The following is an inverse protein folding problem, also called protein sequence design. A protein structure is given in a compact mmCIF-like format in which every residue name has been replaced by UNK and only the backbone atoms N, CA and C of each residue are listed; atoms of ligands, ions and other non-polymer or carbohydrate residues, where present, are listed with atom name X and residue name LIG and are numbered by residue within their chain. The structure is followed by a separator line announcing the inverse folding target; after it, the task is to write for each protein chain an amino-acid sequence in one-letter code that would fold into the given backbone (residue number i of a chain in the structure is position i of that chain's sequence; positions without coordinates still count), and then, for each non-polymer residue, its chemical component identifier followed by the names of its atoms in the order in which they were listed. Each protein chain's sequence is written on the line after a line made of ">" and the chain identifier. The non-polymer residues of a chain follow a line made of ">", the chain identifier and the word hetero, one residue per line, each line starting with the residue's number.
data_IF_817001986055
#
_entry.id   IF_817001986055
#
_cell.length_a   1.000
_cell.length_b   1.000
_cell.length_c   1.000
_cell.angle_alpha   90.00
_cell.angle_beta   90.00
_cell.angle_gamma   90.00
#
_symmetry.space_group_name_H-M   'P 1'
#
loop_
_entity.id
_entity.type
_entity.pdbx_description
1 polymer ?
#
# COMPACT_ATOMS: atom_id res chain seq x y z
N UNK A 1 -97.87 12.18 141.60
CA UNK A 1 -96.96 13.64 141.23
C UNK A 1 -97.80 14.30 140.88
N UNK A 2 -97.66 15.92 141.63
CA UNK A 2 -98.09 16.91 141.34
C UNK A 2 -98.53 16.83 139.76
N UNK A 3 -99.72 17.76 139.42
CA UNK A 3 -99.99 18.38 137.66
C UNK A 3 -98.66 19.46 137.71
N UNK A 4 -97.33 19.59 137.39
CA UNK A 4 -96.64 20.34 137.21
C UNK A 4 -96.89 21.36 135.80
N UNK A 5 -97.52 21.85 135.76
CA UNK A 5 -97.70 22.87 134.10
C UNK A 5 -96.53 23.08 134.22
N UNK A 6 -96.05 22.64 132.91
CA UNK A 6 -94.58 23.54 131.79
C UNK A 6 -95.16 24.73 131.12
N UNK A 7 -94.56 25.63 131.33
CA UNK A 7 -94.84 26.94 130.73
C UNK A 7 -94.61 27.18 129.27
N UNK A 8 -94.35 27.21 128.09
CA UNK A 8 -93.55 27.48 127.37
C UNK A 8 -93.86 29.33 126.65
N UNK A 9 -92.37 29.35 126.59
CA UNK A 9 -92.18 30.82 126.11
C UNK A 9 -92.63 30.88 124.56
N UNK A 10 -92.83 32.08 124.36
CA UNK A 10 -93.25 31.44 122.51
C UNK A 10 -92.98 33.46 122.15
N UNK A 11 -92.83 33.73 120.87
CA UNK A 11 -92.35 34.61 120.19
C UNK A 11 -93.30 34.42 118.51
N UNK A 12 -93.86 35.80 118.47
CA UNK A 12 -94.72 35.95 117.03
C UNK A 12 -93.94 36.76 116.61
N UNK A 13 -92.94 37.44 117.31
CA UNK A 13 -92.21 38.48 116.66
C UNK A 13 -90.59 38.33 115.95
N UNK A 14 -89.74 37.52 117.29
CA UNK A 14 -88.51 37.47 117.08
C UNK A 14 -88.21 35.77 116.57
N UNK A 15 -87.29 35.53 115.51
CA UNK A 15 -87.03 34.62 114.98
C UNK A 15 -86.25 33.35 115.93
N UNK A 16 -85.59 33.91 117.03
CA UNK A 16 -85.03 33.67 117.87
C UNK A 16 -84.88 34.20 119.32
N UNK A 17 -85.05 33.30 120.41
CA UNK A 17 -85.24 34.25 121.36
C UNK A 17 -83.81 34.75 121.99
N UNK A 18 -83.74 35.73 122.43
CA UNK A 18 -82.02 36.70 122.76
C UNK A 18 -81.81 35.13 123.97
N UNK A 19 -82.55 35.16 125.17
CA UNK A 19 -81.71 34.77 126.06
C UNK A 19 -82.91 33.55 126.47
N UNK A 20 -82.58 32.28 127.43
CA UNK A 20 -83.64 31.51 127.66
C UNK A 20 -83.16 30.96 129.01
N UNK A 21 -83.73 30.59 130.22
CA UNK A 21 -83.21 30.33 131.56
C UNK A 21 -82.85 28.51 131.05
N UNK A 22 -82.01 28.41 131.87
CA UNK A 22 -81.67 26.73 131.59
C UNK A 22 -82.60 25.94 131.68
N UNK A 23 -82.71 25.16 130.63
CA UNK A 23 -84.11 24.18 130.51
C UNK A 23 -85.25 24.73 130.11
N UNK A 24 -85.26 25.97 130.05
CA UNK A 24 -86.29 27.07 129.79
C UNK A 24 -86.91 26.73 128.16
N UNK A 25 -87.94 25.99 127.96
CA UNK A 25 -88.26 25.50 126.51
C UNK A 25 -88.70 26.80 125.70
N UNK A 26 -88.64 27.28 124.14
CA UNK A 26 -89.19 28.10 124.03
C UNK A 26 -89.76 28.18 122.43
N UNK A 27 -90.66 28.67 122.14
CA UNK A 27 -90.97 28.31 120.33
C UNK A 27 -91.45 29.92 119.37
N UNK A 28 -90.33 29.98 118.30
CA UNK A 28 -90.91 30.69 117.47
C UNK A 28 -91.56 30.65 116.42
N UNK A 29 -92.70 31.24 116.35
CA UNK A 29 -93.68 31.80 114.97
C UNK A 29 -92.95 31.77 113.40
N UNK A 30 -92.01 32.72 114.18
CA UNK A 30 -91.12 33.42 113.05
C UNK A 30 -90.14 32.54 112.03
N UNK A 31 -89.60 32.03 112.86
CA UNK A 31 -88.40 30.76 112.34
C UNK A 31 -89.57 29.74 112.49
N UNK A 32 -90.39 28.68 112.96
CA UNK A 32 -90.86 27.76 113.02
C UNK A 32 -90.11 27.05 113.59
N UNK A 33 -89.16 27.58 114.53
CA UNK A 33 -87.66 26.55 115.10
C UNK A 33 -89.16 26.05 117.24
N UNK A 34 -88.08 25.24 117.50
CA UNK A 34 -88.17 25.32 118.76
C UNK A 34 -86.69 24.91 119.60
N UNK A 35 -86.78 25.76 120.86
CA UNK A 35 -85.52 26.16 121.01
C UNK A 35 -85.60 25.77 122.99
N UNK A 36 -84.55 25.39 123.53
CA UNK A 36 -84.18 25.36 124.60
C UNK A 36 -82.96 26.34 125.42
N UNK A 37 -83.02 26.63 126.46
CA UNK A 37 -82.13 27.33 127.05
C UNK A 37 -81.11 26.16 127.43
N UNK A 38 -79.81 26.76 126.97
CA UNK A 38 -78.90 25.67 127.44
C UNK A 38 -78.58 25.98 129.09
N UNK A 39 -76.76 25.39 129.53
CA UNK A 39 -76.98 25.30 131.32
C UNK A 39 -75.79 27.03 131.28
N UNK A 40 -75.74 27.31 129.85
CA UNK A 40 -75.24 28.92 129.91
C UNK A 40 -76.45 30.00 130.02
N UNK A 41 -77.59 29.60 129.98
CA UNK A 41 -78.80 30.63 129.62
C UNK A 41 -78.60 31.20 127.75
N UNK A 42 -77.86 30.20 126.61
CA UNK A 42 -78.18 30.21 125.61
C UNK A 42 -78.72 29.69 124.81
N UNK A 43 -79.54 29.81 123.75
CA UNK A 43 -80.64 29.28 122.68
C UNK A 43 -79.89 28.60 121.84
N UNK A 44 -80.45 27.31 122.54
CA UNK A 44 -79.79 26.24 121.57
C UNK A 44 -81.32 25.74 120.57
N UNK A 45 -81.20 25.40 119.03
CA UNK A 45 -82.43 25.09 118.13
C UNK A 45 -82.68 23.54 118.61
N UNK A 46 -83.81 23.11 118.95
CA UNK A 46 -83.58 21.79 119.22
C UNK A 46 -84.61 20.93 118.36
N UNK A 47 -84.95 21.94 117.48
CA UNK A 47 -86.40 21.18 116.47
C UNK A 47 -87.40 22.61 115.73
N UNK A 48 -88.81 22.03 116.07
CA UNK A 48 -89.90 23.16 115.38
C UNK A 48 -89.76 22.59 113.75
N UNK A 49 -91.35 23.43 113.41
CA UNK A 49 -91.92 22.82 112.29
C UNK A 49 -90.66 23.30 110.93
N UNK A 50 -90.03 23.78 111.16
CA UNK A 50 -88.69 24.29 110.20
C UNK A 50 -88.04 22.79 109.64
N UNK A 51 -87.55 22.30 110.37
CA UNK A 51 -86.85 21.07 110.18
C UNK A 51 -87.81 19.59 109.31
N UNK A 52 -88.74 19.83 109.89
CA UNK A 52 -89.97 18.75 109.06
C UNK A 52 -90.54 19.41 108.00
N UNK A 53 -90.46 20.65 107.78
CA UNK A 53 -91.33 20.80 106.90
C UNK A 53 -90.15 20.55 105.24
N UNK A 54 -88.75 20.97 105.62
CA UNK A 54 -87.61 20.55 104.86
C UNK A 54 -87.39 19.25 104.60
N UNK A 55 -87.92 18.21 105.64
CA UNK A 55 -88.04 16.41 105.23
C UNK A 55 -89.48 16.31 104.47
N UNK A 56 -90.60 17.16 104.79
CA UNK A 56 -91.47 16.85 104.53
C UNK A 56 -91.48 17.36 102.36
N UNK A 57 -90.69 18.50 102.75
CA UNK A 57 -90.46 18.87 101.13
C UNK A 57 -89.13 18.00 100.40
N UNK A 58 -88.32 17.30 101.07
CA UNK A 58 -87.60 16.31 100.72
C UNK A 58 -88.36 15.30 99.19
N UNK A 59 -88.24 15.57 97.97
CA UNK A 59 -88.40 15.13 96.74
C UNK A 59 -86.78 14.51 96.28
N UNK A 60 -87.73 13.90 95.42
CA UNK A 60 -87.03 12.85 94.02
C UNK A 60 -86.70 13.15 93.26
N UNK A 61 -87.31 14.36 92.45
CA UNK A 61 -87.11 15.31 91.58
C UNK A 61 -86.09 16.27 91.85
N UNK A 62 -85.16 17.04 90.41
CA UNK A 62 -83.99 17.59 90.71
C UNK A 62 -84.60 18.79 91.33
N UNK A 63 -84.74 19.64 92.25
CA UNK A 63 -85.54 20.90 93.09
C UNK A 63 -84.69 21.44 93.98
N UNK A 64 -84.08 22.52 93.74
CA UNK A 64 -82.89 23.47 94.46
C UNK A 64 -83.31 23.24 95.73
N UNK A 65 -82.68 23.50 96.40
CA UNK A 65 -82.06 23.67 98.08
C UNK A 65 -83.13 22.32 98.89
N UNK A 66 -83.85 21.27 97.94
CA UNK A 66 -84.58 20.10 98.63
C UNK A 66 -83.57 19.14 99.12
N UNK A 67 -84.03 18.24 100.42
CA UNK A 67 -83.22 17.01 100.36
C UNK A 67 -83.82 15.78 99.65
N UNK A 68 -82.71 15.13 98.90
CA UNK A 68 -83.20 14.34 97.86
C UNK A 68 -84.02 13.23 98.57
N UNK A 69 -84.67 12.69 98.03
CA UNK A 69 -85.39 11.48 98.40
C UNK A 69 -85.34 10.69 97.50
N UNK A 70 -85.63 9.02 98.01
CA UNK A 70 -85.81 8.23 96.55
C UNK A 70 -87.27 8.24 96.27
N UNK A 71 -87.81 8.33 95.41
CA UNK A 71 -88.94 7.44 94.28
C UNK A 71 -89.49 6.51 94.99
N UNK A 72 -90.80 5.87 94.54
CA UNK A 72 -91.15 4.59 95.09
C UNK A 72 -90.77 3.84 94.10
N UNK A 73 -90.19 3.77 92.83
CA UNK A 73 -88.89 2.91 92.84
C UNK A 73 -87.54 2.80 93.05
N UNK A 74 -86.83 3.21 93.86
CA UNK A 74 -85.46 3.50 94.43
C UNK A 74 -84.77 4.55 93.78
N UNK A 75 -85.36 5.48 92.46
CA UNK A 75 -84.87 6.22 91.92
C UNK A 75 -84.86 7.81 92.12
N UNK A 76 -83.78 8.50 91.67
CA UNK A 76 -83.84 10.16 91.72
C UNK A 76 -83.54 11.00 90.62
N UNK A 77 -84.31 11.74 90.31
CA UNK A 77 -83.48 12.58 89.17
C UNK A 77 -82.54 13.77 89.51
N UNK A 78 -81.40 13.62 88.75
CA UNK A 78 -80.52 14.91 88.86
C UNK A 78 -79.93 15.66 87.16
N UNK A 79 -79.76 16.46 87.16
CA UNK A 79 -78.93 17.15 85.76
C UNK A 79 -77.52 17.10 85.81
N UNK A 80 -76.89 16.33 86.89
CA UNK A 80 -75.45 16.39 86.70
C UNK A 80 -75.18 15.32 88.29
N UNK A 81 -74.34 14.44 88.30
CA UNK A 81 -73.98 13.64 89.72
C UNK A 81 -72.32 14.20 89.50
N UNK A 82 -71.95 14.66 90.32
CA UNK A 82 -70.45 14.70 90.33
C UNK A 82 -69.98 13.90 91.73
N UNK A 83 -69.70 12.23 90.80
CA UNK A 83 -69.32 11.65 91.95
C UNK A 83 -68.38 10.49 91.31
N UNK A 84 -67.94 9.76 91.44
CA UNK A 84 -67.53 8.20 90.55
C UNK A 84 -68.15 7.24 90.80
N UNK A 85 -69.43 7.23 88.95
CA UNK A 85 -70.21 6.33 89.23
C UNK A 85 -69.83 5.11 89.14
N UNK A 86 -70.41 3.92 89.47
CA UNK A 86 -69.83 2.29 89.58
C UNK A 86 -70.72 1.84 88.99
N UNK A 87 -71.37 1.85 87.58
CA UNK A 87 -71.85 0.82 86.80
C UNK A 87 -71.62 1.45 84.93
N UNK A 88 -72.56 0.65 84.23
CA UNK A 88 -72.95 0.99 82.95
C UNK A 88 -73.66 2.12 83.00
N UNK A 89 -72.68 3.48 81.78
CA UNK A 89 -73.11 4.47 80.95
C UNK A 89 -74.65 3.66 80.25
N UNK A 90 -75.63 4.22 80.20
CA UNK A 90 -77.14 3.66 78.83
C UNK A 90 -76.47 3.87 77.78
N UNK A 91 -75.57 5.39 77.10
CA UNK A 91 -74.93 5.01 75.93
C UNK A 91 -73.90 4.10 75.47
N UNK A 92 -73.27 3.52 76.49
CA UNK A 92 -72.19 2.11 76.42
C UNK A 92 -73.06 0.69 76.41
N UNK A 93 -73.90 0.73 76.75
CA UNK A 93 -74.40 -0.57 76.66
C UNK A 93 -74.24 -1.71 75.58
N UNK A 94 -74.05 -0.76 74.22
CA UNK A 94 -73.96 -1.73 72.95
C UNK A 94 -72.48 -1.98 72.82
N UNK A 95 -71.92 -1.84 73.38
CA UNK A 95 -70.04 -2.29 73.43
C UNK A 95 -70.18 -3.28 74.82
N UNK A 96 -70.98 -3.51 75.88
CA UNK A 96 -70.95 -4.05 76.97
C UNK A 96 -71.04 -6.04 76.86
N UNK A 97 -71.54 -5.76 75.31
CA UNK A 97 -71.30 -7.45 74.72
C UNK A 97 -70.16 -7.38 73.36
N UNK A 98 -69.46 -7.88 73.28
CA UNK A 98 -68.27 -8.09 72.54
C UNK A 98 -68.73 -8.02 71.13
N UNK A 99 -68.35 -7.28 70.33
CA UNK A 99 -68.56 -7.29 69.00
C UNK A 99 -67.49 -7.15 67.75
N UNK A 100 -67.21 -8.60 66.73
CA UNK A 100 -66.61 -8.66 66.13
C UNK A 100 -66.47 -7.28 64.58
N UNK A 101 -65.22 -6.93 64.66
CA UNK A 101 -64.98 -6.03 63.42
C UNK A 101 -64.29 -6.63 63.03
N UNK A 102 -64.53 -6.58 61.32
CA UNK A 102 -63.52 -7.52 60.73
C UNK A 102 -62.97 -6.73 59.46
N UNK A 103 -62.61 -6.98 58.43
CA UNK A 103 -61.46 -6.87 57.08
C UNK A 103 -61.83 -7.71 56.42
N UNK A 104 -62.30 -7.91 55.28
CA UNK A 104 -62.06 -9.40 54.26
C UNK A 104 -62.13 -7.91 52.57
N UNK A 105 -61.58 -9.70 51.83
CA UNK A 105 -60.93 -9.37 50.50
C UNK A 105 -59.37 -9.52 50.37
N UNK A 106 -58.83 -8.66 50.15
CA UNK A 106 -57.30 -9.52 49.38
C UNK A 106 -56.50 -9.23 50.82
N UNK A 107 -57.10 -8.73 51.81
CA UNK A 107 -56.47 -9.38 53.38
C UNK A 107 -57.47 -9.27 54.30
N UNK A 108 -57.26 -10.42 55.19
CA UNK A 108 -58.57 -10.79 56.05
C UNK A 108 -58.17 -10.62 57.76
N UNK A 109 -58.69 -10.22 58.47
CA UNK A 109 -58.53 -9.91 59.76
C UNK A 109 -59.63 -9.99 60.32
N UNK A 110 -60.01 -10.37 61.82
CA UNK A 110 -61.03 -9.96 62.19
C UNK A 110 -60.49 -10.02 64.01
N UNK A 111 -61.45 -9.15 64.66
CA UNK A 111 -60.91 -8.54 66.14
C UNK A 111 -61.91 -8.82 66.84
N UNK A 112 -62.28 -9.11 68.34
CA UNK A 112 -63.27 -8.93 68.83
C UNK A 112 -62.98 -7.73 69.84
N UNK A 113 -64.07 -6.88 70.39
CA UNK A 113 -63.91 -5.40 70.99
C UNK A 113 -65.35 -5.56 71.94
N UNK A 114 -64.80 -5.07 73.04
CA UNK A 114 -66.20 -4.75 74.20
C UNK A 114 -66.03 -3.19 74.76
N UNK A 115 -64.85 -2.51 74.31
CA UNK A 115 -64.37 -1.35 74.74
C UNK A 115 -63.55 -0.84 76.28
N UNK A 116 -63.00 -2.51 76.50
CA UNK A 116 -62.18 -2.42 77.68
C UNK A 116 -61.19 -2.04 77.45
N UNK A 117 -60.17 -1.84 76.53
CA UNK A 117 -58.62 -1.91 76.02
C UNK A 117 -58.75 -1.59 74.53
N UNK A 118 -57.28 -1.42 74.25
CA UNK A 118 -56.88 -1.24 72.55
C UNK A 118 -56.87 -2.63 71.83
N UNK A 119 -57.59 -2.36 71.08
CA UNK A 119 -57.99 -3.55 70.20
C UNK A 119 -56.75 -3.58 68.88
N UNK A 120 -56.02 -4.43 68.25
CA UNK A 120 -55.43 -4.67 66.73
C UNK A 120 -56.47 -5.87 66.07
N UNK A 121 -56.16 -5.75 64.57
CA UNK A 121 -56.72 -6.32 63.79
C UNK A 121 -55.64 -7.14 62.86
N UNK A 122 -55.33 -8.46 63.21
CA UNK A 122 -54.38 -8.77 62.70
C UNK A 122 -54.74 -8.97 60.53
N UNK A 123 -53.99 -8.60 60.27
CA UNK A 123 -53.94 -9.04 58.48
C UNK A 123 -53.34 -9.86 57.78
N UNK A 124 -53.83 -10.77 57.81
CA UNK A 124 -53.17 -12.01 56.59
C UNK A 124 -53.34 -11.64 55.15
N UNK A 125 -52.28 -11.45 54.60
CA UNK A 125 -52.58 -11.20 53.33
C UNK A 125 -52.43 -12.73 52.25
N UNK A 126 -53.85 -12.84 51.61
CA UNK A 126 -54.33 -13.46 50.88
C UNK A 126 -53.16 -14.36 50.24
N UNK A 127 -52.90 -15.70 49.68
CA UNK A 127 -51.97 -16.61 48.93
C UNK A 127 -52.48 -15.70 47.29
N UNK A 128 -51.08 -15.56 46.81
CA UNK A 128 -51.00 -14.53 45.59
C UNK A 128 -50.96 -16.34 44.92
N UNK A 129 -50.32 -17.03 45.16
CA UNK A 129 -50.18 -18.51 44.50
C UNK A 129 -49.19 -18.55 43.16
N UNK A 130 -48.17 -17.66 44.14
CA UNK A 130 -46.77 -17.75 43.19
C UNK A 130 -45.94 -18.39 44.69
N UNK A 131 -45.22 -19.41 44.15
CA UNK A 131 -44.35 -20.19 44.94
C UNK A 131 -43.36 -19.13 45.67
N UNK A 132 -42.90 -18.95 46.94
CA UNK A 132 -41.38 -18.10 47.47
C UNK A 132 -40.08 -18.57 46.51
N UNK A 133 -40.02 -17.92 46.25
CA UNK A 133 -37.88 -18.02 45.42
C UNK A 133 -37.71 -17.11 44.58
N UNK A 134 -36.37 -16.86 43.67
CA UNK A 134 -36.13 -16.14 43.09
C UNK A 134 -36.62 -16.90 41.78
N UNK A 135 -36.64 -15.79 40.54
CA UNK A 135 -37.16 -16.07 39.11
C UNK A 135 -36.30 -15.41 38.60
N UNK A 136 -36.03 -16.22 37.55
CA UNK A 136 -34.65 -15.60 36.93
C UNK A 136 -33.08 -15.87 37.31
N UNK A 137 -32.33 -16.46 35.87
CA UNK A 137 -30.81 -16.74 36.07
C UNK A 137 -30.57 -16.31 34.67
N UNK A 138 -28.97 -16.39 34.40
CA UNK A 138 -27.98 -16.35 33.56
C UNK A 138 -28.64 -17.64 32.39
N UNK A 139 -29.89 -18.10 32.59
CA UNK A 139 -30.22 -19.21 31.17
C UNK A 139 -31.97 -18.77 31.08
N UNK A 140 -32.61 -18.27 31.75
CA UNK A 140 -33.93 -18.07 31.98
C UNK A 140 -34.23 -17.09 32.10
N UNK A 141 -35.61 -17.07 31.78
CA UNK A 141 -35.87 -15.21 31.67
C UNK A 141 -37.40 -14.96 32.87
N UNK A 142 -37.52 -14.26 33.75
CA UNK A 142 -38.71 -14.60 34.68
C UNK A 142 -39.55 -13.76 33.79
N UNK A 143 -41.02 -14.93 33.68
CA UNK A 143 -42.51 -14.55 33.17
C UNK A 143 -43.30 -14.20 34.27
N UNK A 144 -44.01 -13.35 34.36
CA UNK A 144 -45.37 -13.86 35.44
C UNK A 144 -46.64 -13.06 34.41
N UNK A 145 -47.69 -13.09 35.42
CA UNK A 145 -48.92 -12.88 34.99
C UNK A 145 -49.93 -12.15 36.49
N UNK A 146 -50.52 -10.73 36.22
CA UNK A 146 -50.61 -9.69 36.76
C UNK A 146 -52.26 -9.88 36.86
N UNK A 147 -53.25 -9.99 38.17
CA UNK A 147 -54.36 -10.13 38.10
C UNK A 147 -54.94 -7.95 37.77
N UNK A 148 -56.33 -8.22 37.87
CA UNK A 148 -56.62 -6.69 37.41
C UNK A 148 -56.37 -5.88 38.80
N UNK A 149 -55.83 -6.06 39.66
CA UNK A 149 -56.02 -5.17 40.77
C UNK A 149 -54.14 -5.03 40.70
N UNK A 150 -53.05 -5.35 39.63
CA UNK A 150 -51.88 -5.96 39.64
C UNK A 150 -50.93 -6.44 40.59
N UNK A 151 -51.38 -7.68 41.30
CA UNK A 151 -50.53 -8.35 42.17
C UNK A 151 -50.00 -9.78 41.01
N UNK A 152 -49.06 -10.05 41.31
CA UNK A 152 -48.47 -10.78 40.59
C UNK A 152 -49.70 -12.33 41.34
N UNK A 153 -50.13 -12.73 39.85
CA UNK A 153 -50.72 -14.49 40.54
C UNK A 153 -50.08 -15.92 40.24
N UNK A 154 -49.05 -15.30 38.78
CA UNK A 154 -48.26 -16.45 38.31
C UNK A 154 -47.02 -15.98 38.40
N UNK A 155 -45.81 -16.58 38.46
CA UNK A 155 -44.61 -16.70 38.13
C UNK A 155 -43.66 -17.61 38.02
N UNK A 156 -43.07 -17.78 36.86
CA UNK A 156 -42.54 -18.87 36.06
C UNK A 156 -41.17 -18.44 35.17
N UNK A 157 -40.27 -19.57 34.99
CA UNK A 157 -38.92 -19.31 34.86
C UNK A 157 -39.23 -19.86 33.14
N UNK A 158 -38.80 -19.02 31.79
CA UNK A 158 -38.96 -19.26 30.85
C UNK A 158 -37.57 -19.30 30.41
N UNK A 159 -36.59 -20.75 29.79
CA UNK A 159 -35.46 -20.63 29.43
C UNK A 159 -35.62 -19.97 28.16
N UNK A 160 -34.41 -19.23 28.05
CA UNK A 160 -34.00 -18.87 26.65
C UNK A 160 -33.58 -20.06 25.55
N UNK A 161 -34.75 -20.45 25.14
CA UNK A 161 -34.96 -21.75 24.48
C UNK A 161 -34.34 -21.16 23.09
N UNK A 162 -33.07 -22.59 23.07
CA UNK A 162 -32.22 -22.50 21.77
C UNK A 162 -33.21 -22.51 20.64
N UNK A 163 -33.04 -21.15 19.70
CA UNK A 163 -34.23 -20.94 18.21
C UNK A 163 -34.74 -20.33 18.40
N UNK A 164 -35.14 -19.47 19.38
CA UNK A 164 -35.98 -18.17 19.55
C UNK A 164 -35.15 -16.77 19.49
N UNK A 165 -33.58 -17.45 19.71
CA UNK A 165 -33.08 -15.89 20.05
C UNK A 165 -31.99 -16.17 18.98
N UNK A 166 -32.22 -16.02 17.43
CA UNK A 166 -30.80 -15.94 16.86
C UNK A 166 -30.04 -14.43 16.28
N UNK A 167 -28.97 -15.06 16.16
CA UNK A 167 -28.92 -13.87 15.25
C UNK A 167 -28.66 -14.08 13.23
N UNK A 168 -29.53 -13.46 12.98
CA UNK A 168 -30.00 -13.37 11.53
C UNK A 168 -28.82 -12.26 10.88
N UNK A 169 -28.04 -13.14 10.29
CA UNK A 169 -26.60 -12.95 8.94
C UNK A 169 -26.74 -12.83 7.70
N UNK A 170 -26.47 -11.99 6.81
CA UNK A 170 -26.10 -12.20 5.52
C UNK A 170 -25.08 -11.97 4.77
N UNK A 171 -24.53 -12.07 3.63
CA UNK A 171 -23.72 -11.78 2.99
C UNK A 171 -23.99 -11.17 1.52
N UNK A 172 -22.53 -10.65 0.64
CA UNK A 172 -22.90 -10.19 -0.37
C UNK A 172 -24.04 -11.61 -1.59
N UNK A 173 -23.73 -12.90 -0.99
CA UNK A 173 -24.51 -13.82 -1.20
C UNK A 173 -24.75 -14.52 0.24
N UNK A 174 -26.29 -15.06 -0.15
CA UNK A 174 -26.45 -16.19 0.79
C UNK A 174 -27.07 -15.39 2.26
N UNK A 175 -27.49 -16.23 3.20
CA UNK A 175 -28.00 -15.71 4.64
C UNK A 175 -28.30 -16.84 5.54
N UNK A 176 -28.02 -16.78 6.81
CA UNK A 176 -27.85 -17.67 7.35
C UNK A 176 -28.34 -17.06 9.49
N UNK A 177 -28.92 -18.39 10.11
CA UNK A 177 -29.14 -17.73 11.48
C UNK A 177 -28.10 -18.75 12.69
N UNK A 178 -27.51 -17.64 13.55
CA UNK A 178 -27.05 -18.30 14.62
C UNK A 178 -27.61 -18.42 15.53
N UNK A 179 -27.97 -19.53 16.34
CA UNK A 179 -28.12 -19.92 17.85
C UNK A 179 -27.76 -19.47 18.75
N UNK A 180 -27.56 -18.88 19.80
CA UNK A 180 -26.97 -17.59 20.54
C UNK A 180 -26.99 -18.85 21.82
N UNK A 181 -27.09 -19.88 21.86
CA UNK A 181 -27.37 -20.98 22.83
C UNK A 181 -26.32 -21.92 22.43
N UNK A 182 -26.14 -22.23 21.39
CA UNK A 182 -25.40 -23.27 20.97
C UNK A 182 -24.54 -23.42 19.70
N UNK A 183 -24.91 -22.20 18.52
CA UNK A 183 -24.24 -21.78 17.43
C UNK A 183 -22.67 -21.23 18.11
N UNK A 184 -21.26 -21.41 17.59
CA UNK A 184 -20.20 -20.69 17.22
C UNK A 184 -19.93 -19.98 15.96
N UNK A 185 -20.08 -18.70 16.13
CA UNK A 185 -20.16 -17.70 14.71
C UNK A 185 -18.41 -18.09 14.55
N UNK A 186 -18.25 -19.07 13.43
CA UNK A 186 -16.43 -19.18 13.20
C UNK A 186 -16.27 -18.33 11.79
N UNK A 187 -15.29 -17.71 11.75
CA UNK A 187 -14.78 -16.49 10.57
C UNK A 187 -13.63 -17.46 9.48
N UNK A 188 -14.11 -17.93 8.52
CA UNK A 188 -13.32 -18.40 7.80
C UNK A 188 -12.32 -17.47 6.66
N UNK A 189 -11.28 -17.25 6.78
CA UNK A 189 -10.71 -16.91 5.90
C UNK A 189 -10.67 -17.39 4.14
N UNK A 190 -10.95 -16.42 3.36
CA UNK A 190 -10.50 -17.83 2.10
C UNK A 190 -8.97 -17.59 1.72
N UNK A 191 -8.51 -17.34 0.50
CA UNK A 191 -7.46 -17.67 -0.45
C UNK A 191 -6.64 -16.07 -0.09
N UNK A 192 -5.42 -16.34 0.90
CA UNK A 192 -4.96 -14.73 0.78
C UNK A 192 -5.45 -14.01 2.26
N UNK A 193 -6.22 -14.23 3.17
CA UNK A 193 -7.45 -14.13 3.63
C UNK A 193 -6.83 -15.15 5.20
N UNK A 194 -6.20 -14.37 6.32
CA UNK A 194 -6.10 -15.27 7.13
C UNK A 194 -7.00 -14.68 8.82
N UNK A 195 -8.15 -15.26 8.91
CA UNK A 195 -8.90 -14.54 10.43
C UNK A 195 -8.42 -15.37 11.88
N UNK A 196 -8.36 -14.59 12.42
CA UNK A 196 -7.66 -15.05 13.81
C UNK A 196 -8.65 -14.34 14.72
N UNK A 197 -8.86 -15.23 15.69
CA UNK A 197 -9.48 -14.53 17.00
C UNK A 197 -8.46 -14.41 18.22
N UNK A 198 -8.48 -13.17 18.54
CA UNK A 198 -7.56 -12.30 19.64
C UNK A 198 -8.04 -12.12 20.98
N UNK A 199 -7.67 -13.12 21.84
CA UNK A 199 -8.43 -13.36 23.12
C UNK A 199 -7.98 -12.04 23.96
N UNK A 200 -6.78 -11.34 23.44
CA UNK A 200 -6.36 -10.45 24.23
C UNK A 200 -7.74 -9.15 24.33
N UNK A 201 -8.07 -8.81 23.00
CA UNK A 201 -8.68 -7.86 22.85
C UNK A 201 -9.85 -8.15 22.48
N UNK A 202 -10.40 -9.19 22.98
CA UNK A 202 -11.95 -9.93 22.20
C UNK A 202 -12.19 -9.19 20.64
N UNK A 203 -11.39 -9.21 20.13
CA UNK A 203 -11.81 -9.10 18.34
C UNK A 203 -11.46 -10.15 17.57
N UNK A 204 -12.05 -9.59 16.36
CA UNK A 204 -11.64 -11.09 15.09
C UNK A 204 -10.44 -9.95 14.23
N UNK A 205 -9.50 -10.42 13.93
CA UNK A 205 -8.46 -9.94 12.68
C UNK A 205 -8.50 -10.32 11.65
N UNK A 206 -8.73 -9.67 10.58
CA UNK A 206 -8.44 -10.12 9.14
C UNK A 206 -7.21 -10.00 8.81
N UNK A 207 -6.20 -10.77 8.66
CA UNK A 207 -5.00 -10.47 8.11
C UNK A 207 -4.58 -11.25 6.53
N UNK A 208 -3.84 -10.06 5.60
CA UNK A 208 -4.14 -10.44 4.52
C UNK A 208 -2.27 -11.02 4.38
N UNK A 209 -1.81 -12.15 3.69
CA UNK A 209 -0.40 -12.61 3.81
C UNK A 209 0.26 -12.45 3.05
N UNK A 210 0.04 -11.04 2.08
CA UNK A 210 0.47 -11.15 1.20
C UNK A 210 -0.08 -10.58 0.07
N UNK A 211 -0.87 -9.12 -0.23
CA UNK A 211 -1.20 -8.60 -1.39
C UNK A 211 -2.47 -10.01 -2.18
N UNK A 212 -3.84 -9.99 -1.55
CA UNK A 212 -5.24 -10.47 -2.10
C UNK A 212 -5.16 -9.35 -3.79
N UNK A 213 -4.68 -9.76 -4.72
CA UNK A 213 -4.90 -9.76 -6.22
C UNK A 213 -6.66 -10.25 -6.25
N UNK A 214 -7.79 -9.49 -5.99
CA UNK A 214 -8.87 -9.58 -6.32
C UNK A 214 -8.94 -10.55 -8.08
N UNK A 215 -9.78 -11.38 -8.07
CA UNK A 215 -9.86 -11.72 -9.10
C UNK A 215 -11.43 -11.81 -10.04
N UNK A 216 -12.39 -10.88 -9.28
CA UNK A 216 -13.46 -10.72 -9.72
C UNK A 216 -13.01 -8.43 -9.78
N UNK A 217 -12.73 -7.89 -10.73
CA UNK A 217 -12.63 -6.55 -10.35
C UNK A 217 -12.46 -6.30 -11.93
N UNK A 218 -12.58 -5.17 -12.23
CA UNK A 218 -12.53 -4.59 -13.45
C UNK A 218 -10.65 -3.95 -13.72
N UNK A 219 -10.24 -3.75 -12.51
CA UNK A 219 -9.22 -2.90 -12.40
C UNK A 219 -8.64 -3.17 -10.92
N UNK A 220 -7.35 -3.80 -10.73
CA UNK A 220 -7.01 -3.29 -9.24
C UNK A 220 -5.56 -2.74 -9.18
N UNK A 221 -5.90 -1.61 -8.28
CA UNK A 221 -4.48 -0.92 -8.19
C UNK A 221 -3.36 -1.48 -7.23
N UNK A 222 -2.08 -1.42 -6.51
CA UNK A 222 -0.99 -1.50 -5.81
C UNK A 222 -0.29 0.04 -5.75
N UNK A 223 -0.43 0.40 -5.22
CA UNK A 223 -0.22 1.88 -4.50
C UNK A 223 1.05 1.63 -4.06
N UNK A 224 1.62 0.81 -3.70
CA UNK A 224 3.17 0.36 -3.26
C UNK A 224 3.81 -0.24 -4.07
N UNK A 225 5.49 -0.69 -3.56
CA UNK A 225 5.68 -1.63 -4.62
C UNK A 225 5.47 -3.53 -4.66
N UNK A 226 5.52 -4.07 -5.68
CA UNK A 226 4.95 -5.11 -5.47
C UNK A 226 6.66 -6.23 -6.00
N UNK A 227 6.91 -7.14 -5.20
CA UNK A 227 8.11 -7.66 -5.73
C UNK A 227 7.37 -9.40 -5.99
N UNK A 228 7.75 -9.83 -6.84
CA UNK A 228 7.39 -10.97 -7.48
C UNK A 228 8.45 -11.91 -7.47
N UNK A 229 8.59 -13.20 -6.82
CA UNK A 229 9.60 -13.79 -6.43
C UNK A 229 9.41 -15.52 -7.49
N UNK A 230 8.34 -15.24 -7.86
CA UNK A 230 8.24 -16.25 -9.01
C UNK A 230 8.20 -15.79 -10.36
N UNK A 231 7.36 -16.98 -11.10
CA UNK A 231 7.49 -15.81 -12.76
C UNK A 231 6.06 -15.09 -12.62
N UNK A 232 5.86 -13.66 -13.68
CA UNK A 232 5.18 -12.82 -13.65
C UNK A 232 4.91 -13.57 -15.06
N UNK A 233 3.24 -13.99 -14.78
CA UNK A 233 2.22 -14.20 -16.58
C UNK A 233 1.08 -13.57 -16.62
N UNK A 234 1.23 -12.64 -17.70
CA UNK A 234 0.34 -11.52 -17.80
C UNK A 234 -0.41 -12.03 -19.37
N UNK A 235 -1.62 -12.48 -18.98
CA UNK A 235 -2.37 -13.20 -20.01
C UNK A 235 -3.15 -12.09 -20.52
N UNK A 236 -2.83 -10.85 -21.34
CA UNK A 236 -4.06 -9.95 -22.56
C UNK A 236 -3.61 -8.99 -23.32
N UNK A 237 -4.07 -8.12 -23.91
CA UNK A 237 -3.36 -7.81 -25.60
C UNK A 237 -1.94 -6.70 -24.93
N UNK A 238 -2.07 -6.56 -24.06
CA UNK A 238 -1.03 -4.86 -23.50
C UNK A 238 -0.33 -4.66 -22.03
N UNK A 239 0.82 -4.27 -22.44
CA UNK A 239 1.94 -4.40 -21.11
C UNK A 239 2.17 -2.95 -21.17
N UNK A 240 1.75 -2.01 -20.56
CA UNK A 240 2.79 -0.40 -19.88
C UNK A 240 3.32 -0.57 -18.91
N UNK A 241 4.45 -0.01 -19.30
CA UNK A 241 5.55 0.32 -17.99
C UNK A 241 5.79 1.17 -18.19
N UNK A 242 5.08 2.51 -17.47
CA UNK A 242 4.99 3.80 -16.96
C UNK A 242 6.05 3.76 -15.85
N UNK A 243 7.85 3.54 -16.26
CA UNK A 243 8.72 3.77 -15.51
C UNK A 243 9.62 4.35 -15.96
N UNK A 244 10.93 4.51 -15.05
CA UNK A 244 12.14 5.53 -15.74
C UNK A 244 13.47 4.60 -16.23
N UNK A 245 13.44 3.64 -15.59
CA UNK A 245 14.11 2.37 -15.56
C UNK A 245 13.50 0.92 -16.01
N UNK A 246 13.86 0.25 -16.99
CA UNK A 246 13.29 -1.24 -16.78
C UNK A 246 14.77 -1.90 -16.69
N UNK A 247 14.67 -2.99 -16.23
CA UNK A 247 16.45 -3.37 -15.89
C UNK A 247 15.90 -4.53 -15.78
N UNK A 248 17.17 -5.72 -17.05
CA UNK A 248 16.31 -6.96 -17.21
C UNK A 248 17.96 -7.98 -16.77
N UNK A 249 18.13 -8.85 -16.09
CA UNK A 249 19.18 -9.75 -16.15
C UNK A 249 19.76 -10.59 -17.23
N UNK A 250 18.41 -11.12 -17.88
CA UNK A 250 18.72 -11.70 -19.13
C UNK A 250 19.09 -11.08 -20.57
N UNK A 251 20.24 -11.86 -21.32
CA UNK A 251 20.73 -11.23 -21.98
C UNK A 251 19.70 -10.75 -23.35
N UNK A 252 18.96 -11.99 -23.38
CA UNK A 252 18.04 -12.10 -24.63
C UNK A 252 16.55 -12.16 -24.22
N UNK A 253 16.08 -11.04 -25.38
CA UNK A 253 14.79 -11.17 -25.35
C UNK A 253 14.09 -11.42 -26.50
N UNK A 254 13.37 -12.40 -25.96
CA UNK A 254 12.19 -12.81 -27.24
C UNK A 254 11.24 -12.12 -27.25
N UNK A 255 11.15 -11.57 -29.06
CA UNK A 255 10.19 -10.85 -29.33
C UNK A 255 9.36 -11.42 -30.26
N UNK A 256 8.11 -11.75 -30.36
CA UNK A 256 7.64 -12.02 -31.85
C UNK A 256 7.12 -13.57 -31.27
N UNK A 257 6.94 -14.25 -30.28
CA UNK A 257 7.20 -15.54 -30.21
C UNK A 257 6.16 -16.68 -30.98
N UNK A 258 5.18 -16.04 -31.20
CA UNK A 258 4.02 -16.51 -31.86
C UNK A 258 3.57 -16.01 -33.65
N UNK A 259 5.00 -15.56 -33.65
CA UNK A 259 5.14 -15.03 -35.56
C UNK A 259 5.75 -16.46 -36.59
N UNK A 260 4.38 -17.35 -36.48
CA UNK A 260 4.37 -18.25 -37.17
C UNK A 260 4.54 -18.36 -38.77
N UNK A 261 3.79 -17.06 -39.47
CA UNK A 261 3.92 -17.15 -40.62
C UNK A 261 5.18 -15.81 -41.36
N UNK A 262 6.16 -15.70 -40.60
CA UNK A 262 7.09 -14.40 -40.71
C UNK A 262 6.51 -12.78 -41.67
N UNK A 263 5.21 -12.71 -40.82
CA UNK A 263 4.70 -11.34 -41.29
C UNK A 263 4.43 -10.23 -40.26
N UNK A 264 5.34 -10.35 -39.15
CA UNK A 264 5.23 -9.40 -38.22
C UNK A 264 6.98 -8.64 -38.28
N UNK A 265 6.83 -7.44 -38.33
CA UNK A 265 8.25 -6.91 -37.92
C UNK A 265 8.79 -7.14 -36.44
N UNK A 266 10.22 -7.40 -36.12
CA UNK A 266 10.36 -7.46 -34.76
C UNK A 266 11.90 -6.53 -34.79
N UNK A 267 11.26 -6.03 -33.37
CA UNK A 267 12.22 -5.15 -33.05
C UNK A 267 11.82 -3.97 -31.53
N UNK A 268 12.02 -2.51 -32.30
CA UNK A 268 11.77 -1.40 -31.21
C UNK A 268 11.60 -0.02 -32.30
N UNK A 269 10.43 0.59 -31.46
CA UNK A 269 10.21 1.74 -32.02
C UNK A 269 10.25 2.98 -31.09
N UNK A 270 10.46 4.35 -31.35
CA UNK A 270 10.43 5.62 -30.17
C UNK A 270 9.82 6.68 -30.84
N UNK A 271 9.10 7.47 -29.86
CA UNK A 271 8.68 8.56 -30.07
C UNK A 271 9.08 9.78 -29.90
N UNK A 272 9.26 10.81 -31.16
CA UNK A 272 9.93 11.98 -30.44
C UNK A 272 9.38 12.95 -31.11
N UNK A 273 9.44 14.35 -30.67
CA UNK A 273 9.32 15.83 -31.71
C UNK A 273 10.02 16.64 -32.37
N UNK A 274 9.74 16.19 -33.78
CA UNK A 274 10.68 17.71 -34.48
C UNK A 274 9.77 17.92 -35.68
N UNK A 275 9.22 19.04 -35.81
CA UNK A 275 8.03 20.01 -36.33
C UNK A 275 6.74 19.24 -36.35
N UNK A 276 6.50 18.64 -35.46
CA UNK A 276 5.33 17.49 -35.48
C UNK A 276 6.11 15.88 -34.45
N UNK A 277 4.81 15.13 -34.14
CA UNK A 277 5.33 14.13 -33.76
C UNK A 277 5.83 13.00 -34.79
N UNK A 278 6.91 12.47 -34.20
CA UNK A 278 8.14 11.60 -35.41
C UNK A 278 8.58 10.56 -34.76
N UNK A 279 9.04 9.21 -35.55
CA UNK A 279 8.91 7.82 -35.26
C UNK A 279 10.20 7.96 -35.46
N UNK A 280 11.11 7.01 -34.40
CA UNK A 280 12.27 6.26 -35.33
C UNK A 280 12.03 4.94 -34.81
N UNK A 281 12.85 3.89 -35.57
CA UNK A 281 12.57 2.64 -35.75
C UNK A 281 13.80 1.84 -35.70
N UNK A 282 14.09 0.45 -35.25
CA UNK A 282 15.07 -0.05 -35.16
C UNK A 282 14.26 -1.90 -35.14
N UNK A 283 14.70 -2.51 -36.56
CA UNK A 283 13.54 -3.47 -36.73
C UNK A 283 14.15 -4.41 -37.80
N UNK A 284 13.96 -6.04 -37.64
CA UNK A 284 13.47 -6.73 -39.05
C UNK A 284 12.55 -6.19 -39.95
N UNK A 285 12.35 -6.36 -40.88
CA UNK A 285 11.50 -6.16 -41.71
C UNK A 285 10.45 -7.40 -42.70
N UNK A 286 9.99 -8.39 -42.21
CA UNK A 286 9.46 -9.20 -42.57
C UNK A 286 9.03 -8.80 -44.10
N UNK A 287 8.87 -8.09 -44.89
CA UNK A 287 8.01 -7.61 -46.14
C UNK A 287 9.43 -7.46 -46.93
N UNK A 288 10.47 -7.13 -46.45
CA UNK A 288 11.84 -6.84 -47.14
C UNK A 288 12.80 -7.92 -47.03
N UNK A 289 12.42 -9.46 -47.12
CA UNK A 289 12.91 -10.65 -47.00
C UNK A 289 13.88 -10.36 -45.44
N UNK A 290 13.49 -9.77 -44.72
CA UNK A 290 14.00 -9.54 -43.48
C UNK A 290 15.25 -9.03 -43.01
N UNK A 291 15.56 -7.96 -43.92
CA UNK A 291 16.61 -7.39 -43.67
C UNK A 291 15.95 -6.41 -42.56
N UNK A 292 17.12 -5.88 -41.10
CA UNK A 292 17.62 -5.51 -40.35
C UNK A 292 17.39 -3.98 -40.97
N UNK A 293 16.75 -2.64 -40.64
CA UNK A 293 16.43 -1.28 -41.12
C UNK A 293 16.44 -0.72 -39.69
N UNK A 294 17.37 0.78 -39.92
CA UNK A 294 17.20 1.68 -38.96
C UNK A 294 16.99 2.78 -39.70
N UNK A 295 15.58 3.24 -39.28
CA UNK A 295 14.72 4.17 -39.68
C UNK A 295 14.03 5.41 -38.82
N UNK A 296 14.50 6.27 -39.09
CA UNK A 296 14.02 8.09 -38.56
C UNK A 296 13.33 8.79 -39.44
N UNK A 297 13.15 9.92 -38.87
CA UNK A 297 11.83 10.88 -39.51
C UNK A 297 10.20 10.39 -39.93
N UNK A 298 9.61 9.03 -39.63
CA UNK A 298 8.54 8.25 -39.12
C UNK A 298 7.52 9.57 -39.47
N UNK A 299 6.64 9.42 -40.16
CA UNK A 299 5.68 10.37 -40.17
C UNK A 299 4.17 9.42 -39.93
N UNK A 300 4.12 8.31 -39.39
CA UNK A 300 3.35 7.09 -38.98
C UNK A 300 3.60 6.35 -38.46
N UNK A 301 3.03 6.02 -37.23
CA UNK A 301 2.79 5.40 -35.92
C UNK A 301 3.10 3.64 -36.18
N UNK A 302 3.92 2.93 -36.08
CA UNK A 302 3.90 1.69 -36.34
C UNK A 302 2.88 1.06 -35.83
N UNK A 303 2.00 0.08 -36.05
CA UNK A 303 0.73 -0.37 -36.15
C UNK A 303 0.84 -1.46 -35.25
N UNK A 304 0.08 -1.56 -33.76
CA UNK A 304 0.10 -2.52 -32.68
C UNK A 304 -0.95 -3.26 -32.85
N UNK A 305 -1.69 -3.45 -33.69
CA UNK A 305 -2.65 -4.42 -34.65
C UNK A 305 -2.11 -5.61 -35.16
N UNK A 306 -1.19 -4.94 -36.37
CA UNK A 306 0.08 -5.96 -37.24
C UNK A 306 1.31 -6.08 -36.83
N UNK A 307 1.78 -5.60 -35.64
CA UNK A 307 2.80 -5.39 -35.73
C UNK A 307 4.12 -5.01 -36.98
N UNK A 308 3.65 -4.13 -38.01
CA UNK A 308 4.05 -3.67 -38.84
C UNK A 308 4.48 -2.15 -38.89
N UNK A 309 5.75 -1.72 -39.34
CA UNK A 309 6.08 -0.25 -39.86
C UNK A 309 6.25 -0.25 -41.02
N UNK A 310 5.52 0.45 -41.39
CA UNK A 310 5.24 1.53 -42.98
C UNK A 310 6.76 1.75 -43.14
N UNK A 311 8.13 0.98 -43.81
CA UNK A 311 9.00 1.51 -43.96
C UNK A 311 8.89 2.94 -45.09
N UNK A 312 8.39 2.88 -46.26
CA UNK A 312 8.05 4.19 -47.03
C UNK A 312 7.34 5.50 -46.14
N UNK A 313 7.16 5.44 -45.20
CA UNK A 313 7.09 6.68 -44.41
C UNK A 313 8.25 6.91 -43.38
N UNK A 314 9.07 6.78 -43.87
CA UNK A 314 10.63 6.87 -42.90
C UNK A 314 11.80 7.11 -43.94
N UNK A 315 12.54 8.10 -43.31
CA UNK A 315 13.65 7.56 -43.84
C UNK A 315 14.83 6.88 -43.40
N UNK A 316 16.03 6.72 -43.87
CA UNK A 316 17.23 5.74 -43.37
C UNK A 316 17.60 6.46 -42.25
N UNK A 317 17.98 6.24 -41.34
CA UNK A 317 18.94 6.73 -40.39
C UNK A 317 20.43 6.93 -40.18
N UNK A 318 20.94 7.35 -39.92
CA UNK A 318 22.44 7.38 -39.51
C UNK A 318 22.55 6.73 -38.55
N UNK A 319 23.80 5.83 -38.90
CA UNK A 319 24.00 5.28 -37.42
C UNK A 319 25.80 5.09 -36.88
N UNK A 320 26.35 5.77 -35.73
CA UNK A 320 27.59 6.47 -35.81
C UNK A 320 27.75 5.02 -34.61
N UNK A 321 28.79 4.24 -35.26
CA UNK A 321 29.59 3.04 -34.96
C UNK A 321 31.17 3.12 -35.46
N UNK A 322 31.28 2.24 -34.19
CA UNK A 322 32.96 1.60 -34.60
C UNK A 322 32.94 0.07 -35.06
N UNK A 323 32.35 0.12 -36.12
CA UNK A 323 32.73 -1.41 -36.96
C UNK A 323 34.18 -2.22 -37.41
N UNK A 324 34.78 -2.62 -36.17
CA UNK A 324 36.18 -3.23 -35.86
C UNK A 324 36.55 -4.52 -37.05
N UNK A 325 35.39 -4.70 -37.96
CA UNK A 325 35.73 -6.28 -38.33
C UNK A 325 34.12 -6.29 -39.58
N UNK A 326 34.35 -7.02 -40.46
CA UNK A 326 33.59 -7.59 -41.37
C UNK A 326 33.39 -7.20 -43.04
N UNK A 327 32.62 -8.16 -43.23
CA UNK A 327 32.66 -8.16 -45.08
C UNK A 327 31.39 -6.52 -45.29
N UNK A 328 31.89 -5.90 -45.68
CA UNK A 328 30.59 -4.46 -46.48
C UNK A 328 30.67 -5.37 -48.02
N UNK A 329 29.39 -6.27 -47.51
CA UNK A 329 28.97 -7.04 -49.35
C UNK A 329 27.25 -6.50 -49.72
N UNK A 330 26.89 -6.43 -51.01
CA UNK A 330 25.96 -6.74 -51.41
C UNK A 330 25.01 -4.77 -51.65
N UNK A 331 25.66 -3.74 -51.61
CA UNK A 331 25.69 -2.57 -51.94
C UNK A 331 25.38 -2.48 -53.15
N UNK A 332 24.28 -1.32 -53.25
CA UNK A 332 23.62 -1.07 -54.45
C UNK A 332 24.41 0.04 -55.21
N UNK A 333 25.63 0.53 -54.67
CA UNK A 333 26.02 1.32 -55.38
C UNK A 333 27.61 1.35 -54.81
N UNK A 334 28.83 1.97 -55.25
CA UNK A 334 30.24 1.94 -54.97
C UNK A 334 30.23 2.52 -53.87
N UNK A 335 31.50 2.13 -52.54
CA UNK A 335 31.65 3.16 -51.44
C UNK A 335 32.35 4.46 -52.36
N UNK A 336 32.11 5.85 -52.31
CA UNK A 336 32.89 6.80 -52.50
C UNK A 336 34.11 6.82 -52.16
N UNK A 337 35.13 7.80 -52.63
CA UNK A 337 36.90 7.99 -51.81
C UNK A 337 36.29 8.47 -50.26
N UNK A 338 35.46 9.47 -50.31
CA UNK A 338 35.59 10.16 -49.43
C UNK A 338 35.12 9.24 -48.26
N UNK A 339 34.05 8.46 -48.28
CA UNK A 339 34.09 6.81 -47.25
C UNK A 339 35.05 5.64 -46.86
N UNK A 340 36.16 5.92 -47.55
CA UNK A 340 36.80 4.84 -47.79
C UNK A 340 36.85 4.38 -49.12
N UNK A 341 36.41 4.15 -49.83
CA UNK A 341 35.93 3.28 -50.64
C UNK A 341 37.09 3.88 -52.39
N UNK A 342 36.35 3.41 -53.02
CA UNK A 342 37.26 3.38 -54.34
C UNK A 342 36.52 3.82 -55.61
N UNK A 343 35.20 4.15 -55.29
CA UNK A 343 34.08 4.67 -56.44
C UNK A 343 34.69 3.60 -57.44
N UNK A 344 34.45 2.36 -57.54
CA UNK A 344 34.59 1.53 -58.64
C UNK A 344 34.02 0.40 -58.35
N UNK A 345 33.34 -0.21 -58.73
CA UNK A 345 32.71 -1.60 -58.61
C UNK A 345 33.72 -3.01 -59.00
N UNK A 346 34.66 -2.71 -60.32
CA UNK A 346 35.50 -3.44 -60.70
C UNK A 346 36.94 -2.78 -61.04
N UNK A 347 37.94 -3.31 -61.17
CA UNK A 347 39.04 -3.29 -61.86
C UNK A 347 39.56 -4.03 -63.27
N UNK A 348 40.18 -3.58 -64.37
CA UNK A 348 40.20 -4.91 -64.93
C UNK A 348 41.64 -5.64 -64.47
N UNK A 349 41.45 -6.98 -64.45
CA UNK A 349 42.51 -7.99 -64.14
C UNK A 349 43.50 -7.56 -65.21
N UNK A 350 44.56 -8.27 -64.11
CA UNK A 350 46.51 -7.60 -64.66
C UNK A 350 46.70 -6.33 -64.61
N UNK A 351 46.03 -4.80 -64.83
CA UNK A 351 46.35 -4.17 -65.10
C UNK A 351 47.06 -3.50 -63.44
N UNK A 352 48.17 -2.31 -63.65
CA UNK A 352 48.22 -1.55 -62.47
C UNK A 352 46.94 -0.47 -62.18
N UNK A 353 46.45 -0.25 -60.89
CA UNK A 353 45.89 0.83 -60.54
C UNK A 353 46.63 2.04 -60.22
N UNK A 354 45.90 3.16 -60.50
CA UNK A 354 46.46 4.71 -59.59
C UNK A 354 44.94 5.76 -59.44
N UNK A 355 45.16 6.69 -58.65
CA UNK A 355 44.18 7.30 -58.58
C UNK A 355 44.25 8.67 -59.39
N UNK A 356 43.05 9.02 -60.29
CA UNK A 356 43.32 9.93 -61.32
C UNK A 356 42.95 11.20 -60.56
N UNK A 357 42.60 11.76 -58.91
CA UNK A 357 42.24 12.99 -58.87
C UNK A 357 40.55 12.67 -58.11
N UNK A 358 39.81 11.64 -58.67
CA UNK A 358 38.27 11.79 -58.25
C UNK A 358 38.16 10.25 -58.33
N UNK A 359 39.06 9.22 -58.58
CA UNK A 359 38.87 7.54 -58.74
C UNK A 359 40.14 6.77 -58.52
N UNK A 360 40.13 6.04 -58.30
CA UNK A 360 41.19 4.52 -58.12
C UNK A 360 40.63 4.24 -59.99
N UNK A 361 41.17 4.31 -60.45
CA UNK A 361 41.32 3.86 -62.26
C UNK A 361 42.32 3.38 -62.79
N UNK A 362 41.90 1.60 -63.56
CA UNK A 362 43.15 1.07 -64.31
C UNK A 362 43.88 1.65 -65.66
N UNK A 363 45.08 1.47 -65.01
CA UNK A 363 45.96 2.40 -66.36
C UNK A 363 46.75 0.85 -66.38
N UNK A 364 46.15 1.43 -68.32
CA UNK A 364 46.75 -0.06 -69.31
C UNK A 364 47.79 -0.01 -69.24
N UNK A 365 48.23 -1.22 -69.73
CA UNK A 365 49.80 -1.85 -69.68
C UNK A 365 50.37 -1.79 -70.38
N UNK A 366 51.56 -1.10 -70.35
CA UNK A 366 52.93 -0.11 -71.04
C UNK A 366 53.09 -0.84 -72.13
N UNK A 367 52.62 -0.80 -73.58
CA UNK A 367 53.81 -1.57 -74.84
C UNK A 367 54.83 -1.24 -74.73
N UNK A 368 55.84 -1.88 -74.65
CA UNK A 368 57.20 -1.53 -74.70
C UNK A 368 57.64 -1.72 -76.56
N UNK A 369 58.65 -1.05 -76.73
CA UNK A 369 59.19 -1.20 -78.29
C UNK A 369 60.58 -0.73 -78.39
N UNK A 370 61.31 -1.93 -78.89
CA UNK A 370 62.47 -1.93 -78.99
C UNK A 370 62.78 -1.48 -80.64
N UNK A 371 63.88 -0.32 -80.52
CA UNK A 371 64.10 0.50 -81.75
C UNK A 371 65.69 0.28 -81.80
N UNK A 372 66.12 -0.19 -83.05
CA UNK A 372 67.51 -1.23 -82.98
C UNK A 372 68.02 -2.10 -81.99
N UNK A 373 68.11 -3.10 -82.53
CA UNK A 373 68.31 -4.57 -81.90
C UNK A 373 69.43 -4.28 -80.56
N UNK A 374 69.06 -5.35 -79.85
CA UNK A 374 70.59 -5.44 -78.76
C UNK A 374 70.60 -6.90 -78.80
N UNK A 375 72.03 -6.58 -80.26
CA UNK A 375 73.12 -7.73 -80.58
C UNK A 375 74.25 -7.10 -79.26
N UNK A 376 74.99 -8.74 -79.31
CA UNK A 376 76.42 -8.47 -78.41
C UNK A 376 76.87 -6.93 -78.45
N UNK A 377 76.98 -6.10 -79.55
CA UNK A 377 77.51 -5.03 -80.01
C UNK A 377 77.25 -3.96 -79.37
N UNK A 378 75.57 -3.87 -79.21
CA UNK A 378 74.94 -2.78 -78.54
C UNK A 378 74.45 -2.23 -77.64
N UNK A 379 74.46 -0.94 -76.99
CA UNK A 379 73.93 -0.75 -76.20
C UNK A 379 72.87 0.30 -75.95
N UNK A 380 72.20 0.04 -74.88
CA UNK A 380 70.56 1.24 -74.89
C UNK A 380 71.46 2.41 -74.83
N UNK A 381 71.08 3.69 -76.16
CA UNK A 381 71.24 4.75 -76.18
C UNK A 381 70.04 5.63 -75.87
N UNK A 382 69.23 5.71 -75.85
CA UNK A 382 67.85 6.09 -74.65
C UNK A 382 66.73 5.26 -74.41
N UNK A 383 66.34 6.00 -73.33
CA UNK A 383 64.88 4.87 -72.58
C UNK A 383 63.64 6.13 -72.85
N UNK A 384 62.46 6.01 -73.43
CA UNK A 384 61.82 6.58 -73.43
C UNK A 384 60.55 5.95 -72.57
N UNK A 385 60.14 7.03 -71.68
CA UNK A 385 59.16 6.48 -70.51
C UNK A 385 57.89 7.31 -70.41
N UNK A 386 56.47 6.58 -70.03
CA UNK A 386 55.23 7.45 -69.91
C UNK A 386 55.18 8.43 -68.87
N UNK A 387 54.19 9.14 -68.83
CA UNK A 387 53.64 10.00 -67.34
C UNK A 387 53.71 9.45 -66.64
N UNK A 388 53.92 8.33 -66.14
CA UNK A 388 54.11 7.50 -64.75
C UNK A 388 55.71 6.96 -64.83
N UNK A 389 56.01 7.14 -65.65
CA UNK A 389 57.77 6.77 -65.27
C UNK A 389 57.96 5.15 -65.98
N UNK A 390 57.25 4.48 -66.58
CA UNK A 390 57.29 3.08 -66.87
C UNK A 390 58.00 3.12 -68.06
N UNK A 391 58.80 2.42 -68.96
CA UNK A 391 59.50 2.00 -70.11
C UNK A 391 58.12 1.95 -70.84
N UNK A 392 58.16 2.74 -72.30
CA UNK A 392 57.73 2.66 -73.21
C UNK A 392 58.57 2.14 -74.26
N UNK A 393 59.44 2.48 -74.49
CA UNK A 393 60.62 2.02 -75.65
C UNK A 393 61.76 2.66 -75.00
N UNK A 394 62.83 1.84 -75.60
CA UNK A 394 64.55 2.17 -75.65
C UNK A 394 64.90 1.87 -77.66
N UNK A 395 65.96 2.86 -77.30
CA UNK A 395 66.60 2.84 -78.53
C UNK A 395 67.97 2.27 -78.42
N UNK A 396 67.78 1.03 -79.16
CA UNK A 396 69.55 0.18 -79.13
C UNK A 396 70.22 0.64 -80.49
N UNK A 397 71.38 1.11 -79.95
CA UNK A 397 72.89 1.35 -81.34
C UNK A 397 73.89 0.52 -81.25
N UNK A 398 74.32 0.64 -82.33
CA UNK A 398 76.31 0.02 -82.19
C UNK A 398 76.82 0.65 -81.31
N UNK A 399 77.46 0.07 -80.95
CA UNK A 399 78.76 0.84 -80.09
C UNK A 399 79.79 1.35 -81.15
N UNK A 400 80.11 2.22 -81.68
CA UNK A 400 80.51 3.01 -82.57
C UNK A 400 81.98 3.58 -82.05
N UNK A 401 82.95 2.82 -81.73
CA UNK A 401 84.20 3.56 -81.21
C UNK A 401 85.31 3.97 -82.01
N UNK A 402 85.43 5.48 -82.73
CA UNK A 402 86.16 6.09 -83.53
C UNK A 402 87.51 5.60 -82.53
N UNK A 403 88.53 5.45 -83.86
CA UNK A 403 89.78 5.86 -83.81
C UNK A 403 90.21 6.39 -82.37
N UNK A 404 89.50 7.94 -82.71
CA UNK A 404 90.21 9.11 -81.83
C UNK A 404 89.57 8.90 -80.49
N UNK A 405 88.45 7.81 -80.27
CA UNK A 405 87.95 7.63 -78.51
C UNK A 405 88.90 7.18 -78.13
N UNK A 406 89.95 5.92 -78.70
CA UNK A 406 90.64 4.88 -77.73
C UNK A 406 91.65 6.52 -77.21
N UNK A 407 91.19 6.54 -75.98
CA UNK A 407 92.46 7.38 -74.94
C UNK A 407 93.75 7.15 -75.02
N UNK A 408 93.94 5.48 -74.68
CA UNK A 408 94.79 4.61 -73.82
C UNK A 408 94.70 3.06 -74.64
N UNK A 409 96.05 2.91 -73.92
CA UNK A 409 96.00 0.88 -74.69
C UNK A 409 96.10 0.76 -76.08
N UNK A 410 96.31 -0.14 -76.66
CA UNK A 410 96.86 -0.81 -77.92
C UNK A 410 95.42 -1.79 -78.77
N UNK A 411 95.40 -1.20 -79.81
CA UNK A 411 94.65 -1.81 -80.38
C UNK A 411 95.55 -3.24 -81.13
N UNK A 412 95.21 -4.61 -80.66
CA UNK A 412 95.60 -5.49 -80.86
C UNK A 412 95.60 -5.94 -82.60
N UNK A 413 96.82 -6.57 -82.73
CA UNK A 413 96.90 -6.71 -84.44
C UNK A 413 96.06 -7.23 -85.20
N UNK A 414 95.13 -8.88 -84.51
CA UNK A 414 94.08 -9.47 -84.47
C UNK A 414 93.06 -8.32 -84.82
N UNK A 415 93.06 -7.30 -84.11
CA UNK A 415 91.90 -5.87 -84.43
C UNK A 415 92.25 -5.46 -85.38
N UNK A 416 93.05 -4.79 -86.28
CA UNK A 416 93.79 -4.35 -87.47
C UNK A 416 94.87 -3.42 -86.43
N UNK A 417 95.10 -3.53 -85.22
CA UNK A 417 95.82 -2.65 -85.18
C UNK A 417 97.44 -2.71 -85.02
N UNK A 418 98.41 -2.23 -84.49
CA UNK A 418 99.34 -2.60 -84.63
C UNK A 418 100.17 -3.03 -83.72
N UNK A 419 99.46 -3.33 -82.45
CA UNK A 419 99.82 -3.64 -81.40
C UNK A 419 100.35 -3.67 -80.24
N UNK A 420 101.24 -2.11 -80.78
CA UNK A 420 102.15 -1.38 -79.90
C UNK A 420 102.01 -0.05 -80.24
N UNK A 421 101.80 1.11 -78.56
CA UNK A 421 101.25 2.24 -78.41
C UNK A 421 102.01 2.83 -79.04
N UNK A 422 103.73 3.11 -79.73
CA UNK A 422 104.17 3.81 -80.35
C UNK A 422 105.22 2.99 -81.27
N UNK A 423 105.90 4.02 -82.19
CA UNK A 423 106.93 3.51 -82.91
C UNK A 423 108.07 4.28 -82.97
N UNK A 424 109.29 3.60 -82.86
CA UNK A 424 110.78 4.85 -83.10
C UNK A 424 110.35 5.97 -84.02
N UNK A 425 110.50 6.73 -83.99
CA UNK A 425 110.77 8.13 -84.61
C UNK A 425 112.04 7.66 -86.17
N UNK A 426 111.60 7.91 -87.10
CA UNK A 426 112.31 8.08 -88.21
C UNK A 426 113.28 5.45 -88.39
N UNK A 427 112.20 5.30 -87.76
CA UNK A 427 112.23 3.97 -87.88
C UNK A 427 111.85 3.26 -88.94
N UNK A 428 112.12 2.22 -89.50
CA UNK A 428 111.24 0.98 -90.33
C UNK A 428 110.49 0.03 -89.66
N UNK A 429 108.70 0.06 -90.07
CA UNK A 429 108.46 -0.83 -89.52
C UNK A 429 108.06 -2.09 -90.16
N UNK A 430 108.37 -2.99 -89.45
CA UNK A 430 108.31 -4.09 -89.99
C UNK A 430 106.83 -5.50 -88.67
N UNK A 431 106.42 -5.93 -89.81
CA UNK A 431 105.52 -7.28 -88.89
C UNK A 431 106.16 -7.91 -88.83
N UNK A 432 105.51 -8.37 -87.37
CA UNK A 432 105.70 -9.22 -86.21
C UNK A 432 106.19 -10.83 -86.60
N UNK A 433 106.94 -11.40 -85.76
CA UNK A 433 106.78 -12.96 -86.39
C UNK A 433 106.02 -13.88 -86.66
N UNK A 434 104.64 -13.21 -86.45
CA UNK A 434 103.55 -14.20 -86.48
C UNK A 434 102.44 -13.33 -86.73
N UNK A 435 101.50 -13.37 -87.75
CA UNK A 435 100.37 -12.83 -87.82
C UNK A 435 99.41 -11.99 -86.75
N UNK A 436 99.60 -12.15 -85.61
CA UNK A 436 98.85 -11.52 -84.96
C UNK A 436 100.20 -10.86 -83.31
N UNK A 437 101.13 -11.07 -83.91
CA UNK A 437 102.24 -10.24 -83.41
C UNK A 437 102.76 -8.95 -83.22
N UNK A 438 102.44 -8.23 -82.54
CA UNK A 438 102.90 -6.42 -82.57
C UNK A 438 103.92 -6.48 -83.60
N UNK A 439 103.34 -5.42 -84.38
CA UNK A 439 104.13 -4.72 -85.04
C UNK A 439 106.18 -4.15 -84.37
N UNK A 440 106.96 -4.17 -85.05
CA UNK A 440 108.43 -3.66 -84.48
C UNK A 440 108.79 -3.04 -85.53
N UNK A 441 109.71 -1.37 -84.91
CA UNK A 441 110.03 -1.06 -85.94
C UNK A 441 111.74 -1.21 -85.40
N UNK A 442 112.39 -1.38 -86.72
CA UNK A 442 113.94 -1.08 -86.73
C UNK A 442 114.53 -0.34 -87.15
N UNK A 443 115.39 0.70 -86.37
CA UNK A 443 116.02 1.43 -86.81
C UNK A 443 117.50 1.61 -87.14
N UNK A 444 118.59 2.59 -88.17
CA UNK A 444 119.94 3.01 -88.37
C UNK A 444 120.18 3.42 -86.84
N UNK A 445 121.52 2.92 -86.88
CA UNK A 445 121.93 3.55 -85.40
C UNK A 445 123.36 4.56 -86.12
N UNK A 446 123.49 4.29 -87.41
CA UNK A 446 124.63 4.56 -88.11
C UNK A 446 124.78 5.29 -89.31
N UNK A 447 124.95 6.27 -90.30
CA UNK A 447 125.38 6.72 -91.63
C UNK A 447 126.05 5.00 -92.39
N UNK A 448 125.05 4.90 -93.68
CA UNK A 448 125.64 3.60 -94.60
C UNK A 448 125.00 2.02 -94.72
N UNK A 449 124.46 2.01 -93.55
CA UNK A 449 123.43 0.90 -93.18
C UNK A 449 122.23 0.94 -94.34
N UNK A 450 122.24 -0.50 -94.86
CA UNK A 450 121.50 -1.15 -95.24
C UNK A 450 120.50 -1.86 -94.87
N UNK A 451 119.02 -2.52 -94.99
CA UNK A 451 118.25 -2.70 -94.32
C UNK A 451 118.65 -4.47 -94.96
N UNK A 452 118.99 -5.36 -94.27
CA UNK A 452 119.32 -6.60 -94.74
C UNK A 452 118.27 -7.37 -93.70
N UNK A 453 118.32 -8.82 -94.17
CA UNK A 453 117.65 -9.53 -93.56
C UNK A 453 118.66 -10.33 -92.53
N UNK A 454 118.79 -10.74 -91.32
CA UNK A 454 119.87 -11.45 -90.73
C UNK A 454 119.61 -12.90 -90.64
N UNK A 455 120.33 -13.84 -90.36
CA UNK A 455 119.94 -15.23 -90.52
C UNK A 455 119.15 -16.07 -89.46
N UNK A 456 118.32 -15.98 -89.08
CA UNK A 456 117.18 -15.67 -88.60
C UNK A 456 115.87 -14.68 -89.01
N UNK A 457 116.17 -14.93 -90.25
CA UNK A 457 114.94 -14.36 -91.23
C UNK A 457 114.55 -12.52 -90.71
N UNK A 458 115.18 -12.00 -89.55
CA UNK A 458 114.63 -10.98 -88.71
C UNK A 458 115.02 -9.48 -89.77
N UNK A 459 114.17 -8.88 -90.43
CA UNK A 459 114.80 -7.60 -91.11
C UNK A 459 115.70 -6.72 -89.96
N UNK A 460 117.34 -5.77 -90.49
CA UNK A 460 118.08 -5.09 -89.41
C UNK A 460 118.90 -4.42 -90.25
N UNK A 461 119.12 -3.76 -89.21
CA UNK A 461 120.13 -3.10 -90.47
C UNK A 461 121.89 -3.11 -89.95
N UNK A 462 122.94 -3.21 -91.44
CA UNK A 462 124.18 -3.29 -91.15
C UNK A 462 124.84 -2.42 -92.11
N UNK A 463 126.04 -2.94 -92.24
CA UNK A 463 127.29 -2.34 -93.72
C UNK A 463 127.33 -3.32 -94.38
N UNK A 464 127.46 -2.64 -95.43
CA UNK A 464 128.31 -4.08 -96.33
C UNK A 464 129.43 -3.97 -96.36
N UNK A 465 129.65 -5.39 -96.04
CA UNK A 465 130.90 -6.22 -96.40
C UNK A 465 131.28 -6.52 -97.47
N UNK A 466 132.78 -6.06 -98.19
CA UNK A 466 133.01 -6.61 -99.30
C UNK A 466 133.93 -7.42 -99.42
N UNK A 467 133.02 -9.03 -99.88
CA UNK A 467 134.03 -9.77 -99.70
C UNK A 467 133.85 -10.34 -100.97
N UNK A 468 134.31 -11.09 -102.00
CA UNK A 468 133.84 -12.31 -103.21
C UNK A 468 132.83 -12.84 -102.84
N UNK A 469 131.83 -12.74 -103.40
CA UNK A 469 131.13 -13.84 -103.53
C UNK A 469 130.34 -14.59 -102.17
#
# INVERSE_FOLDING_TARGET
>A
MANTTIQLKYSSATATPTTLNVGEAAYSFTSDKFFIGNTTNHVLTIGGKYYTTLVDAATDANTASAIVKRDTVGMFSATAVKADLFGNANTATKWQTARNIGVSGDANGIVSVDGSANANIPLTLGNSGVAAGWYGDSTTIPVYQVDSKGRITAAANVGLTAGSSTVQIAGDTGADSVALATDTITFVGGDGITTAVYSANSNVRFDVDGTVIRTTGTNQTIDGSLAITGNLVVSGNTITHDVDNIKTDDSLIQLAANNAADILDIGIFGTYVNAGTKYTAFFRDASDSGKFKLMTGGTELPSAVSNTVNAAAFSRATLDANFTGGTVSGLSSVIAIADGGTNASSFTTGNLVHFNGTSLVSLANSTYTLTGGLANSNTITSITVDGFGRVTAATGATINISATQIGSGTLTVTRGGTGVGSFTANGVVIAGLTSTAALSSVASSTEGHVLQINTSGIPTFAHLQGGTF
#
